data_IF_883375271127
#
_entry.id   IF_883375271127
#
_cell.length_a   1.000
_cell.length_b   1.000
_cell.length_c   1.000
_cell.angle_alpha   90.00
_cell.angle_beta   90.00
_cell.angle_gamma   90.00
#
_symmetry.space_group_name_H-M   'P 1'
#
loop_
_entity.id
_entity.type
_entity.pdbx_description
1 polymer ?
#
# COMPACT_ATOMS: atom_id res chain seq x y z
N UNK A 1 6.99 -16.89 -0.67
CA UNK A 1 8.15 -17.17 0.63
C UNK A 1 7.74 -15.58 0.63
N UNK A 2 7.10 -15.50 2.73
CA UNK A 2 7.87 -14.40 2.95
C UNK A 2 8.84 -14.39 4.10
N UNK A 3 8.93 -13.25 4.23
CA UNK A 3 10.74 -12.94 5.08
C UNK A 3 9.94 -12.46 6.01
N UNK A 4 9.97 -12.42 6.72
CA UNK A 4 10.36 -11.82 8.78
C UNK A 4 10.24 -9.71 8.50
N UNK A 5 8.85 -8.81 8.78
CA UNK A 5 9.15 -7.94 8.67
C UNK A 5 9.52 -7.19 10.05
N UNK A 6 10.49 -6.90 10.77
CA UNK A 6 10.51 -6.44 12.23
C UNK A 6 10.85 -4.92 12.12
N UNK A 7 10.27 -4.73 13.42
CA UNK A 7 9.70 -3.18 13.52
C UNK A 7 10.40 -3.05 15.08
N UNK A 8 11.07 -2.47 15.09
CA UNK A 8 11.59 -2.19 16.93
C UNK A 8 11.86 -0.51 16.83
N UNK A 9 11.32 0.06 18.14
CA UNK A 9 12.21 1.53 18.57
C UNK A 9 13.11 1.07 17.93
N UNK A 10 14.22 2.30 17.45
CA UNK A 10 15.51 2.62 17.91
C UNK A 10 16.16 3.77 18.67
N UNK A 11 15.13 4.33 19.23
CA UNK A 11 15.61 5.40 20.46
C UNK A 11 16.21 6.50 20.17
N UNK A 12 15.85 6.85 18.68
CA UNK A 12 16.33 7.84 17.84
C UNK A 12 15.51 9.26 18.00
N UNK A 13 13.62 8.79 18.29
CA UNK A 13 12.76 9.53 18.42
C UNK A 13 11.97 9.04 19.50
N UNK A 14 10.84 9.40 19.76
CA UNK A 14 10.06 9.39 20.88
C UNK A 14 8.82 7.94 19.30
N UNK A 15 8.54 8.45 18.53
CA UNK A 15 7.83 7.72 17.93
C UNK A 15 8.39 6.63 16.87
N UNK A 16 9.47 6.91 16.33
CA UNK A 16 10.87 6.07 15.55
C UNK A 16 10.43 5.03 15.28
N UNK A 17 10.58 4.57 14.63
CA UNK A 17 10.62 2.63 14.25
C UNK A 17 11.61 2.63 13.53
N UNK A 18 12.52 1.71 13.48
CA UNK A 18 13.49 1.05 12.50
C UNK A 18 12.70 -0.27 11.56
N UNK A 19 12.30 -0.09 10.60
CA UNK A 19 11.68 -0.88 10.14
C UNK A 19 12.92 -2.34 9.21
N UNK A 20 12.89 -3.27 9.16
CA UNK A 20 13.54 -4.18 8.80
C UNK A 20 13.12 -5.44 7.99
N UNK A 21 13.26 -5.02 6.49
CA UNK A 21 12.46 -6.35 5.61
C UNK A 21 13.68 -7.04 4.62
N UNK A 22 14.53 -8.36 5.09
CA UNK A 22 15.11 -8.51 4.76
C UNK A 22 16.53 -8.05 4.37
N UNK A 23 16.84 -7.57 3.02
CA UNK A 23 18.03 -6.24 3.37
C UNK A 23 17.52 -5.15 3.24
N UNK A 24 16.75 -4.49 3.18
CA UNK A 24 15.77 -3.47 3.54
C UNK A 24 15.90 -2.34 4.31
N UNK A 25 16.06 -1.68 4.91
CA UNK A 25 16.44 -0.53 6.11
C UNK A 25 15.52 0.46 5.63
N UNK A 26 14.06 0.49 6.56
CA UNK A 26 13.54 1.93 6.37
C UNK A 26 13.36 1.93 7.54
N UNK A 27 12.77 3.26 7.94
CA UNK A 27 12.27 3.98 9.05
C UNK A 27 10.28 4.18 9.21
N UNK A 28 10.23 3.92 9.97
CA UNK A 28 8.60 4.56 10.40
C UNK A 28 8.66 5.47 11.84
N UNK A 29 7.56 6.89 11.29
CA UNK A 29 7.25 7.59 12.61
C UNK A 29 6.28 8.10 12.53
N UNK A 30 5.90 9.29 13.51
CA UNK A 30 4.42 9.70 12.96
C UNK A 30 4.89 11.30 12.68
N UNK A 31 3.83 12.03 12.22
CA UNK A 31 4.21 13.41 11.53
C UNK A 31 4.40 14.12 13.02
N UNK A 32 5.01 15.55 12.97
CA UNK A 32 5.30 16.47 13.93
C UNK A 32 3.55 16.90 14.99
N UNK A 33 2.69 16.85 14.10
CA UNK A 33 1.30 16.97 14.38
C UNK A 33 0.74 15.78 15.44
N UNK A 34 1.29 14.89 15.44
CA UNK A 34 1.32 13.77 16.50
C UNK A 34 2.20 13.20 17.21
N UNK A 35 3.24 14.42 17.61
CA UNK A 35 4.27 14.38 18.33
C UNK A 35 5.31 13.46 17.87
N UNK A 36 5.91 13.28 16.68
CA UNK A 36 6.58 12.61 16.16
C UNK A 36 7.89 13.05 15.43
N UNK A 37 8.78 13.05 14.47
CA UNK A 37 9.78 13.93 14.17
C UNK A 37 9.49 13.80 12.75
N UNK A 38 8.53 13.28 12.30
CA UNK A 38 8.66 12.84 10.61
C UNK A 38 9.56 12.32 10.08
N UNK A 39 10.17 11.83 10.47
CA UNK A 39 11.81 11.03 9.96
C UNK A 39 11.57 9.73 9.24
N UNK A 40 10.04 9.59 8.98
CA UNK A 40 10.11 8.19 8.06
C UNK A 40 8.47 8.46 7.35
N UNK A 41 8.38 7.47 6.89
CA UNK A 41 6.37 7.14 6.79
C UNK A 41 5.51 7.19 7.65
N UNK A 42 4.84 7.38 8.07
CA UNK A 42 3.48 6.89 8.81
C UNK A 42 2.54 5.47 8.47
N UNK A 43 2.75 5.04 9.81
CA UNK A 43 2.07 3.05 9.94
C UNK A 43 0.48 3.27 8.40
N UNK A 44 -0.06 4.19 8.38
CA UNK A 44 -0.69 3.90 7.21
C UNK A 44 -0.12 4.70 5.88
N UNK A 45 0.82 4.99 5.80
CA UNK A 45 1.25 4.95 4.51
C UNK A 45 2.15 3.85 4.10
N UNK A 46 2.58 3.17 5.00
CA UNK A 46 2.93 1.97 4.26
C UNK A 46 1.87 0.99 3.72
N UNK A 47 0.68 1.27 4.50
CA UNK A 47 -0.37 0.24 3.52
C UNK A 47 -1.01 0.61 2.39
N UNK A 48 -0.66 2.33 2.29
CA UNK A 48 -1.06 2.89 1.21
C UNK A 48 0.09 2.20 -0.10
N UNK A 49 1.05 2.48 0.53
CA UNK A 49 2.56 2.30 -0.10
C UNK A 49 2.18 0.61 -0.66
N UNK A 50 1.68 -0.37 0.15
CA UNK A 50 1.72 -1.60 -0.45
C UNK A 50 0.75 -1.19 -1.17
N UNK A 51 -0.66 -1.24 -1.43
CA UNK A 51 -1.22 -1.29 -2.22
C UNK A 51 -0.91 -0.69 -3.47
N UNK A 52 -0.15 0.72 -3.39
CA UNK A 52 0.21 1.38 -4.84
C UNK A 52 1.07 0.19 -5.58
N UNK A 53 2.20 -0.17 -4.75
CA UNK A 53 3.43 -1.29 -5.58
C UNK A 53 2.30 -2.44 -5.85
N UNK A 54 1.68 -2.86 -5.35
CA UNK A 54 0.86 -3.65 -5.34
C UNK A 54 -0.03 -4.01 -7.20
N UNK A 55 -0.51 -2.91 -6.72
CA UNK A 55 -1.30 -2.39 -7.95
C UNK A 55 -0.61 -2.45 -9.53
N UNK A 56 0.61 -1.28 -9.07
CA UNK A 56 1.77 -0.51 -10.60
C UNK A 56 1.99 -2.15 -10.85
N UNK A 57 2.80 -2.90 -9.95
CA UNK A 57 2.95 -4.60 -10.14
C UNK A 57 2.60 -5.01 -11.12
N UNK A 58 1.14 -5.27 -10.68
CA UNK A 58 -0.15 -6.43 -11.29
C UNK A 58 0.09 -5.82 -12.16
N UNK A 59 -0.51 -4.45 -12.87
CA UNK A 59 -0.97 -4.08 -14.22
C UNK A 59 0.52 -3.96 -15.02
N UNK A 60 1.58 -3.80 -14.52
CA UNK A 60 2.60 -3.99 -15.65
C UNK A 60 2.98 -5.76 -16.02
N UNK A 61 2.90 -6.34 -15.18
CA UNK A 61 2.79 -7.87 -15.46
C UNK A 61 1.97 -8.17 -16.54
N UNK A 62 0.77 -7.99 -16.37
CA UNK A 62 -0.72 -8.31 -17.01
C UNK A 62 -0.43 -7.52 -18.18
N UNK A 63 0.31 -6.32 -18.29
CA UNK A 63 0.50 -5.60 -20.06
C UNK A 63 1.56 -6.25 -20.60
N UNK A 64 2.51 -6.85 -19.98
CA UNK A 64 3.99 -7.58 -20.83
C UNK A 64 3.43 -8.79 -21.01
N UNK A 65 2.59 -9.64 -20.46
CA UNK A 65 1.42 -10.68 -20.67
C UNK A 65 1.03 -10.96 -22.21
N UNK A 66 0.06 -9.59 -21.83
CA UNK A 66 -0.52 -9.42 -23.23
C UNK A 66 -0.47 -8.45 -24.33
N UNK A 67 1.11 -8.06 -23.79
CA UNK A 67 1.61 -7.02 -25.32
C UNK A 67 0.74 -5.72 -25.23
N UNK A 68 0.03 -5.01 -24.28
CA UNK A 68 -0.27 -4.09 -24.08
C UNK A 68 0.58 -2.97 -23.91
N UNK A 69 0.61 -2.07 -24.95
CA UNK A 69 1.52 -0.65 -24.80
C UNK A 69 1.31 0.35 -23.72
N UNK A 70 1.61 -0.25 -22.67
CA UNK A 70 1.25 0.70 -21.85
C UNK A 70 2.94 0.78 -21.28
N UNK A 71 2.95 2.31 -21.12
CA UNK A 71 4.31 3.21 -20.93
C UNK A 71 4.85 2.84 -19.13
N UNK A 72 3.81 3.70 -18.29
CA UNK A 72 3.53 4.21 -17.33
C UNK A 72 2.47 3.98 -16.22
N UNK A 73 2.77 3.42 -15.18
CA UNK A 73 1.26 3.42 -14.49
C UNK A 73 2.18 4.12 -13.19
N UNK A 74 1.09 5.02 -13.00
CA UNK A 74 1.43 5.87 -11.23
C UNK A 74 -0.41 5.78 -10.60
N UNK A 75 0.14 5.71 -9.45
CA UNK A 75 -0.98 5.21 -8.34
C UNK A 75 -0.84 6.02 -7.38
N UNK A 76 -2.29 7.22 -6.92
CA UNK A 76 -2.55 7.73 -6.43
C UNK A 76 -3.44 7.41 -5.10
N UNK A 77 -2.90 7.30 -3.96
CA UNK A 77 -3.31 7.19 -2.71
C UNK A 77 -3.72 8.27 -1.06
N UNK A 78 -5.34 7.86 -1.15
CA UNK A 78 -5.19 8.71 0.24
C UNK A 78 -6.35 7.86 1.06
N UNK A 79 -6.00 8.19 2.26
CA UNK A 79 -7.33 7.37 3.37
C UNK A 79 -7.52 8.61 4.05
N UNK A 80 -8.99 7.91 5.15
CA UNK A 80 -9.69 8.82 5.53
C UNK A 80 -10.50 8.03 6.35
N UNK A 81 -11.40 8.22 7.35
CA UNK A 81 -12.62 7.87 7.87
C UNK A 81 -14.01 8.65 7.59
N UNK A 82 -14.24 7.36 7.30
CA UNK A 82 -16.16 7.60 6.69
C UNK A 82 -17.03 7.03 8.20
N UNK A 83 -18.29 7.77 7.70
CA UNK A 83 -19.66 6.77 8.00
C UNK A 83 -20.25 5.87 6.82
N UNK A 84 -20.48 4.32 7.41
CA UNK A 84 -21.56 4.03 6.44
C UNK A 84 -22.10 3.46 7.70
N UNK A 85 -23.80 3.40 7.23
CA UNK A 85 -24.64 3.15 8.28
C UNK A 85 -24.76 3.30 9.73
N UNK A 86 -23.61 4.73 10.30
CA UNK A 86 -23.24 4.44 11.27
C UNK A 86 -22.38 4.21 12.30
N UNK A 87 -21.71 3.58 11.30
CA UNK A 87 -20.47 2.80 11.41
C UNK A 87 -18.91 3.33 10.86
N UNK A 88 -18.11 3.54 11.81
CA UNK A 88 -16.74 4.40 11.10
C UNK A 88 -16.12 3.37 10.45
N UNK A 89 -15.34 3.71 9.25
CA UNK A 89 -14.85 2.70 8.30
C UNK A 89 -13.84 3.86 7.63
N UNK A 90 -12.71 3.00 7.61
CA UNK A 90 -11.69 3.19 6.98
C UNK A 90 -11.86 3.07 5.27
N UNK A 91 -11.53 4.32 4.63
CA UNK A 91 -11.49 4.29 3.20
C UNK A 91 -10.26 4.78 2.21
N UNK A 92 -9.56 3.98 1.51
CA UNK A 92 -8.68 4.25 0.63
C UNK A 92 -9.04 5.01 -0.37
N UNK A 93 -9.07 5.89 -0.65
CA UNK A 93 -8.89 5.87 -2.67
C UNK A 93 -7.58 5.71 -3.55
N UNK A 94 -7.56 5.16 -4.38
CA UNK A 94 -6.88 5.03 -5.58
C UNK A 94 -7.19 5.49 -6.88
N UNK A 95 -6.71 6.52 -7.11
CA UNK A 95 -6.30 7.09 -8.59
C UNK A 95 -5.00 6.30 -9.20
N UNK A 96 -5.42 5.85 -10.29
CA UNK A 96 -4.32 5.02 -11.47
C UNK A 96 -4.55 5.47 -12.54
N UNK A 97 -3.27 6.18 -13.08
CA UNK A 97 -2.84 7.11 -14.00
C UNK A 97 -1.88 6.27 -15.17
N UNK A 98 -2.54 5.77 -16.39
CA UNK A 98 -2.39 4.64 -17.28
C UNK A 98 -1.29 5.58 -18.30
N UNK A 99 -0.17 5.54 -18.89
CA UNK A 99 0.35 6.34 -19.95
C UNK A 99 0.51 5.61 -20.89
N UNK A 100 -0.04 5.39 -22.34
CA UNK A 100 0.50 4.76 -23.36
C UNK A 100 -0.55 4.59 -24.43
N UNK A 101 -0.47 3.76 -25.63
CA UNK A 101 -1.17 3.81 -26.76
C UNK A 101 -1.94 2.84 -25.97
N UNK A 102 -3.27 3.42 -25.54
CA UNK A 102 -4.23 2.09 -25.13
C UNK A 102 -5.92 2.87 -25.89
N UNK A 103 -6.25 1.62 -25.89
CA UNK A 103 -7.70 1.53 -25.90
C UNK A 103 -8.94 1.86 -25.21
N UNK A 104 -9.56 2.29 -25.29
CA UNK A 104 -11.16 2.27 -24.28
C UNK A 104 -11.42 1.15 -23.29
N UNK A 105 -11.01 0.01 -24.17
CA UNK A 105 -11.69 -1.82 -23.59
C UNK A 105 -10.40 -2.07 -22.90
N UNK A 106 -9.44 -1.38 -22.89
CA UNK A 106 -7.86 -2.01 -22.74
C UNK A 106 -7.59 -1.15 -21.50
N UNK A 107 -7.79 0.16 -21.21
CA UNK A 107 -8.37 0.75 -20.11
C UNK A 107 -9.12 0.18 -19.27
N UNK A 108 -10.30 -0.56 -19.58
CA UNK A 108 -11.18 -0.91 -18.62
C UNK A 108 -10.98 -2.10 -17.84
N UNK A 109 -10.24 -2.83 -18.72
CA UNK A 109 -9.80 -4.53 -18.92
C UNK A 109 -8.54 -3.91 -17.42
N UNK A 110 -7.57 -3.36 -17.78
CA UNK A 110 -6.73 -3.02 -16.72
C UNK A 110 -6.99 -2.24 -15.47
N UNK A 111 -8.29 -1.81 -15.16
CA UNK A 111 -8.83 -1.69 -13.95
C UNK A 111 -9.34 -2.44 -13.97
N UNK A 112 -9.96 -3.55 -14.09
CA UNK A 112 -10.61 -4.59 -13.85
C UNK A 112 -9.39 -5.62 -13.08
N UNK A 113 -7.96 -5.33 -13.51
CA UNK A 113 -6.50 -6.54 -13.19
C UNK A 113 -6.53 -5.66 -12.29
N UNK A 114 -6.59 -4.47 -11.76
CA UNK A 114 -6.15 -3.73 -10.56
C UNK A 114 -6.87 -4.50 -9.53
N UNK A 115 -8.27 -4.47 -9.38
CA UNK A 115 -8.85 -4.97 -8.59
C UNK A 115 -8.98 -6.32 -8.17
N UNK A 116 -8.21 -7.07 -8.85
CA UNK A 116 -7.77 -8.37 -8.44
C UNK A 116 -5.84 -8.73 -7.94
N UNK A 117 -5.73 -7.41 -7.65
CA UNK A 117 -4.06 -7.23 -6.93
C UNK A 117 -4.36 -7.96 -5.93
N UNK A 118 -2.97 -8.78 -5.15
CA UNK A 118 -3.34 -9.65 -4.58
C UNK A 118 -3.66 -8.74 -2.90
N UNK A 119 -2.96 -7.44 -2.99
CA UNK A 119 -3.27 -6.68 -1.82
C UNK A 119 -4.59 -5.95 -1.84
N UNK A 120 -5.04 -5.59 -2.53
CA UNK A 120 -6.41 -5.23 -2.78
C UNK A 120 -7.19 -6.00 -2.16
N UNK A 121 -7.35 -7.38 -2.99
CA UNK A 121 -7.86 -8.62 -2.24
C UNK A 121 -7.82 -8.50 -1.26
N UNK A 122 -6.74 -8.77 -0.27
CA UNK A 122 -6.42 -9.03 0.75
C UNK A 122 -7.28 -8.00 1.98
N UNK A 123 -7.02 -6.70 1.70
CA UNK A 123 -7.18 -5.27 2.06
C UNK A 123 -8.86 -5.42 2.21
N UNK A 124 -9.48 -6.15 1.11
CA UNK A 124 -10.92 -6.12 0.58
C UNK A 124 -11.74 -6.96 1.56
N UNK A 125 -10.93 -7.54 2.20
CA UNK A 125 -11.15 -8.91 3.58
C UNK A 125 -10.81 -8.46 4.58
N UNK A 126 -11.29 -9.51 6.01
CA UNK A 126 -10.85 -9.32 7.12
C UNK A 126 -9.20 -9.96 6.96
N UNK A 127 -8.14 -9.57 7.67
CA UNK A 127 -7.04 -10.40 8.17
C UNK A 127 -7.74 -11.63 9.15
N UNK A 128 -7.14 -12.27 9.46
CA UNK A 128 -6.89 -13.05 10.50
C UNK A 128 -5.49 -12.59 11.26
N UNK A 129 -5.10 -11.89 12.50
CA UNK A 129 -4.21 -11.48 13.13
C UNK A 129 -4.42 -12.07 14.35
N UNK A 130 -3.34 -12.55 14.41
CA UNK A 130 -2.85 -13.74 16.24
C UNK A 130 -1.46 -13.05 16.18
N UNK A 131 -1.41 -12.64 17.67
CA UNK A 131 -0.69 -12.08 18.29
C UNK A 131 -0.57 -12.97 20.03
N UNK A 132 0.70 -12.79 20.21
CA UNK A 132 1.43 -13.29 21.32
C UNK A 132 2.58 -12.33 21.89
N UNK A 133 2.86 -11.96 23.20
CA UNK A 133 3.55 -11.55 23.95
C UNK A 133 4.43 -12.21 24.32
N UNK A 134 6.14 -12.67 24.43
CA UNK A 134 7.52 -12.89 24.44
C UNK A 134 7.84 -12.33 25.59
N UNK A 135 8.14 -12.57 26.85
CA UNK A 135 8.89 -12.14 28.05
C UNK A 135 9.67 -10.80 27.56
#
# INVERSE_FOLDING_TARGET
MSEFVVVAENAQGRYQQAVTIGQHHLLADEPASLGGADAGPAPFDYVMAGLGACTSITLRMYAERKGIALTRVSVALSHEKIEVDGVSRDRIERTITLDGTLTAEQRLRLLEIANKCPVHRALNQSFVIESAIVA
#
